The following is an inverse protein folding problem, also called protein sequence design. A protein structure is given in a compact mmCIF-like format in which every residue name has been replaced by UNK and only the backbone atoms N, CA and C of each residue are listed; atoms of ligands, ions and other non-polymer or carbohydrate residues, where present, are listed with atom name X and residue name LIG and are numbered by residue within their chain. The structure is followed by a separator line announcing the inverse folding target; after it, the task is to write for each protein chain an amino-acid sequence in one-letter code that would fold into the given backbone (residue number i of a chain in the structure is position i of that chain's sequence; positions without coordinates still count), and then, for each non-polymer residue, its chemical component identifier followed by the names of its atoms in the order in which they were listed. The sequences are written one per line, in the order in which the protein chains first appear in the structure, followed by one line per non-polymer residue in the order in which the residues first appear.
data_IF_913660476378
#
_entry.id   IF_913660476378
#
_cell.length_a   1.000
_cell.length_b   1.000
_cell.length_c   1.000
_cell.angle_alpha   90.00
_cell.angle_beta   90.00
_cell.angle_gamma   90.00
#
_symmetry.space_group_name_H-M   'P 1'
#
loop_
_entity.id
_entity.type
_entity.pdbx_description
1 polymer ?
#
# COMPACT_ATOMS: atom_id res chain seq x y z
N UNK A 1 -22.89 40.15 44.95
CA UNK A 1 -23.42 39.30 45.98
C UNK A 1 -23.05 37.63 45.96
N UNK A 2 -22.33 37.49 46.61
CA UNK A 2 -21.94 36.31 47.49
C UNK A 2 -21.26 34.79 46.13
N UNK A 3 -20.66 34.73 46.60
CA UNK A 3 -19.74 34.03 47.44
C UNK A 3 -20.28 32.95 48.53
N UNK A 4 -20.10 31.76 48.02
CA UNK A 4 -19.61 30.97 49.97
C UNK A 4 -19.24 29.70 48.63
N UNK A 5 -18.20 29.05 48.47
CA UNK A 5 -17.27 28.64 49.68
C UNK A 5 -18.07 27.19 50.14
N UNK A 6 -17.38 25.57 49.84
CA UNK A 6 -16.37 25.03 50.60
C UNK A 6 -16.42 23.89 49.49
N UNK A 7 -15.28 23.47 48.85
CA UNK A 7 -13.84 23.04 49.50
C UNK A 7 -14.62 21.26 49.89
N UNK A 8 -14.20 20.24 49.20
CA UNK A 8 -13.69 18.89 49.57
C UNK A 8 -13.95 18.00 48.26
N UNK A 9 -12.15 17.29 48.31
CA UNK A 9 -12.09 16.51 47.83
C UNK A 9 -11.97 16.38 46.01
N UNK A 10 -10.67 16.66 46.02
CA UNK A 10 -10.10 15.73 44.50
C UNK A 10 -8.82 14.56 45.60
N UNK A 11 -9.57 13.22 44.79
CA UNK A 11 -8.30 12.59 44.28
C UNK A 11 -8.86 11.41 43.59
N UNK A 12 -7.78 10.87 42.76
CA UNK A 12 -7.26 10.04 42.10
C UNK A 12 -8.10 8.46 41.18
N UNK A 13 -7.77 8.68 39.95
CA UNK A 13 -7.23 7.33 39.57
C UNK A 13 -7.98 6.34 38.68
N UNK A 14 -8.01 6.27 37.64
CA UNK A 14 -7.71 5.38 36.76
C UNK A 14 -8.08 5.29 35.46
N UNK A 15 -7.01 5.17 34.73
CA UNK A 15 -6.69 4.56 33.10
C UNK A 15 -6.71 3.43 33.11
N UNK A 16 -7.72 2.83 32.15
CA UNK A 16 -7.66 1.61 31.75
C UNK A 16 -7.18 1.77 29.88
N UNK A 17 -6.49 1.01 29.62
CA UNK A 17 -5.98 -0.16 28.71
C UNK A 17 -6.93 0.27 27.43
N UNK A 18 -5.79 0.27 26.29
CA UNK A 18 -6.31 -0.26 24.81
C UNK A 18 -6.25 0.74 24.00
N UNK A 19 -5.76 0.41 22.30
CA UNK A 19 -5.29 -1.12 21.62
C UNK A 19 -4.34 -0.58 20.25
N UNK A 20 -2.81 -1.02 19.93
CA UNK A 20 -3.01 -1.40 18.92
C UNK A 20 -2.56 -0.12 17.63
N UNK A 21 -1.12 0.23 17.60
CA UNK A 21 -0.48 0.50 16.56
C UNK A 21 0.52 0.10 16.19
N UNK A 22 0.05 -0.70 14.90
CA UNK A 22 0.69 -2.10 14.79
C UNK A 22 2.25 -2.03 13.19
N UNK A 23 2.75 -0.48 13.24
CA UNK A 23 3.54 -0.10 12.15
C UNK A 23 5.18 0.29 12.82
N UNK A 24 5.49 -0.81 12.98
CA UNK A 24 6.88 -1.12 13.85
C UNK A 24 8.16 -1.39 12.18
N UNK A 25 8.22 -0.02 11.58
CA UNK A 25 8.92 0.41 10.34
C UNK A 25 10.46 0.41 10.63
N UNK A 26 11.39 -0.41 9.35
CA UNK A 26 12.55 -0.56 9.58
C UNK A 26 13.47 0.16 9.40
N UNK A 27 13.25 1.03 8.35
CA UNK A 27 13.85 1.97 8.22
C UNK A 27 14.19 3.28 9.69
N UNK A 28 13.27 2.96 10.41
CA UNK A 28 13.11 4.03 11.41
C UNK A 28 13.36 3.55 13.01
N UNK A 29 13.65 2.06 12.95
CA UNK A 29 14.25 1.16 14.07
C UNK A 29 15.49 1.29 14.87
N UNK A 30 16.41 1.87 14.25
CA UNK A 30 17.66 2.48 14.56
C UNK A 30 17.52 3.65 14.93
N UNK A 31 16.68 4.46 14.72
CA UNK A 31 16.78 5.87 14.81
C UNK A 31 15.73 5.90 16.13
N UNK A 32 14.99 5.44 16.19
CA UNK A 32 14.20 5.28 17.46
C UNK A 32 14.51 4.42 18.90
N UNK A 33 15.16 3.87 18.45
CA UNK A 33 16.47 3.60 20.01
C UNK A 33 17.45 4.63 19.96
N UNK A 34 17.93 5.61 19.05
CA UNK A 34 18.15 6.73 18.88
C UNK A 34 17.65 8.11 19.40
N UNK A 35 16.55 8.00 19.45
CA UNK A 35 15.29 9.56 19.30
C UNK A 35 14.58 9.39 20.93
N UNK A 36 14.68 8.15 21.25
CA UNK A 36 14.07 7.96 22.55
C UNK A 36 15.31 7.84 23.92
N UNK A 37 16.34 7.74 23.13
CA UNK A 37 17.78 7.56 23.80
C UNK A 37 18.43 9.07 23.51
N UNK A 38 17.50 10.08 23.51
CA UNK A 38 18.25 11.78 23.65
C UNK A 38 18.92 11.60 24.99
N UNK A 39 20.09 12.48 25.51
CA UNK A 39 20.67 12.54 26.54
C UNK A 39 19.62 12.72 28.11
N UNK A 40 19.58 11.33 29.14
CA UNK A 40 19.27 11.38 30.05
C UNK A 40 19.27 12.83 30.92
N UNK A 41 17.82 13.48 30.27
CA UNK A 41 17.72 14.98 31.40
C UNK A 41 17.07 14.52 32.98
N UNK A 42 17.38 15.08 33.66
CA UNK A 42 17.92 14.63 35.03
C UNK A 42 16.74 14.32 35.37
N UNK A 43 15.29 14.07 35.49
CA UNK A 43 14.00 14.29 36.04
C UNK A 43 13.28 12.85 35.66
N UNK A 44 13.66 12.15 36.11
CA UNK A 44 12.40 10.82 37.28
C UNK A 44 13.23 9.67 36.91
N UNK A 45 14.13 9.44 37.76
CA UNK A 45 14.57 8.16 38.41
C UNK A 45 13.32 7.54 39.34
N UNK A 46 12.79 6.37 39.13
CA UNK A 46 11.37 5.51 39.95
C UNK A 46 10.99 4.88 39.16
N UNK A 47 10.91 3.43 38.64
CA UNK A 47 9.26 2.90 38.73
C UNK A 47 9.25 2.75 36.85
N UNK A 48 8.04 2.07 36.67
CA UNK A 48 8.25 1.08 35.60
C UNK A 48 8.93 1.44 34.04
N UNK A 49 8.95 2.43 34.08
CA UNK A 49 9.65 2.86 32.51
C UNK A 49 10.53 1.83 32.26
N UNK A 50 11.40 0.82 32.70
CA UNK A 50 12.90 0.95 32.47
C UNK A 50 11.91 -1.09 31.98
N UNK A 51 10.94 -1.59 32.26
CA UNK A 51 10.38 -2.59 31.77
C UNK A 51 9.68 -2.54 30.21
N UNK A 52 8.90 -1.62 30.41
CA UNK A 52 8.67 -1.36 29.06
C UNK A 52 9.49 -0.83 27.90
N UNK A 53 10.78 -0.01 28.34
CA UNK A 53 12.18 -0.06 27.13
C UNK A 53 12.43 -1.32 27.21
N UNK A 54 12.53 -2.32 28.08
CA UNK A 54 13.44 -3.44 27.95
C UNK A 54 12.24 -4.38 26.65
N UNK A 55 11.52 -4.71 26.95
CA UNK A 55 10.12 -5.38 26.47
C UNK A 55 10.39 -4.60 24.73
N UNK A 56 10.14 -3.46 24.78
CA UNK A 56 10.31 -2.53 23.59
C UNK A 56 11.74 -3.09 22.62
N UNK A 57 12.50 -3.26 23.24
CA UNK A 57 13.90 -3.81 22.89
C UNK A 57 13.93 -5.09 22.46
N UNK A 58 13.75 -6.09 23.15
CA UNK A 58 13.20 -7.32 22.97
C UNK A 58 12.36 -7.46 21.88
N UNK A 59 10.89 -7.04 21.74
CA UNK A 59 9.90 -7.42 20.67
C UNK A 59 11.06 -6.44 19.16
N UNK A 60 11.74 -5.76 19.30
CA UNK A 60 12.33 -4.96 18.45
C UNK A 60 12.98 -6.12 17.49
N UNK A 61 14.40 -6.13 18.43
CA UNK A 61 14.70 -7.25 17.77
C UNK A 61 14.23 -8.77 17.63
N UNK A 62 13.19 -9.26 18.43
CA UNK A 62 12.89 -10.56 17.64
C UNK A 62 12.07 -9.81 16.32
N UNK A 63 11.71 -8.84 16.12
CA UNK A 63 11.09 -8.67 14.53
C UNK A 63 12.21 -8.05 13.36
N UNK A 64 13.36 -8.28 14.11
CA UNK A 64 14.30 -7.71 13.39
C UNK A 64 14.58 -9.20 12.80
N UNK A 65 14.92 -10.04 13.82
CA UNK A 65 15.05 -11.72 13.24
C UNK A 65 14.39 -12.14 12.61
N UNK A 66 13.28 -12.04 12.92
CA UNK A 66 12.02 -12.41 11.78
C UNK A 66 12.05 -12.16 10.12
N UNK A 67 12.19 -11.38 9.94
CA UNK A 67 12.90 -10.34 9.02
C UNK A 67 13.58 -10.68 8.20
N UNK A 68 14.89 -11.89 8.40
CA UNK A 68 15.96 -12.40 8.40
C UNK A 68 15.67 -13.54 7.98
N UNK A 69 14.57 -13.91 7.78
CA UNK A 69 14.10 -15.75 7.75
C UNK A 69 13.77 -15.39 6.19
N UNK A 70 13.07 -14.22 5.62
CA UNK A 70 12.80 -14.13 4.24
C UNK A 70 14.24 -14.13 3.31
N UNK A 71 15.19 -13.78 3.56
CA UNK A 71 16.71 -13.76 3.12
C UNK A 71 17.35 -15.15 2.84
N UNK A 72 17.23 -16.05 4.40
CA UNK A 72 17.63 -17.20 4.48
C UNK A 72 17.03 -18.02 3.57
N UNK A 73 15.72 -17.64 4.13
CA UNK A 73 14.84 -18.90 3.36
C UNK A 73 14.79 -18.37 1.47
N UNK A 74 15.09 -17.16 0.83
CA UNK A 74 15.62 -16.95 -0.43
C UNK A 74 16.04 -17.82 -1.38
N UNK A 75 16.08 -18.35 -2.70
CA UNK A 75 16.58 -19.78 -3.30
C UNK A 75 17.64 -18.74 -3.62
N UNK A 76 17.52 -17.44 -4.18
CA UNK A 76 18.79 -16.30 -4.83
C UNK A 76 20.20 -15.61 -3.69
N UNK A 77 19.62 -15.70 -2.52
CA UNK A 77 20.23 -15.52 -1.71
C UNK A 77 21.91 -16.59 -1.32
N UNK A 78 23.27 -16.50 -1.37
CA UNK A 78 24.30 -17.17 -1.88
C UNK A 78 24.28 -17.76 -0.64
N UNK A 79 24.72 -18.91 -0.62
CA UNK A 79 25.14 -19.86 0.94
C UNK A 79 26.08 -18.92 1.57
N UNK A 80 27.40 -18.06 1.55
CA UNK A 80 28.08 -17.40 1.85
C UNK A 80 27.42 -16.57 2.67
N UNK A 81 26.26 -15.52 2.12
CA UNK A 81 25.66 -14.27 2.58
C UNK A 81 24.07 -15.11 3.27
N UNK A 82 23.55 -16.68 3.34
CA UNK A 82 22.92 -16.86 4.23
C UNK A 82 23.75 -17.34 5.76
N UNK A 83 25.44 -17.85 5.61
CA UNK A 83 25.87 -18.87 6.41
C UNK A 83 26.13 -16.84 7.50
N UNK A 84 26.21 -15.89 6.43
CA UNK A 84 26.58 -14.40 7.08
C UNK A 84 25.52 -14.12 8.48
N UNK A 85 24.49 -13.80 7.64
CA UNK A 85 23.61 -13.75 8.32
C UNK A 85 22.91 -14.26 9.22
N UNK A 86 22.91 -15.90 9.62
CA UNK A 86 22.73 -16.54 10.97
C UNK A 86 23.78 -16.39 11.86
N UNK A 87 24.83 -16.70 11.29
CA UNK A 87 25.82 -15.72 12.34
C UNK A 87 25.63 -14.70 12.92
N UNK A 88 25.87 -13.54 12.19
CA UNK A 88 25.40 -12.11 13.23
C UNK A 88 24.00 -12.60 13.72
N UNK A 89 22.66 -13.27 13.60
CA UNK A 89 21.57 -13.47 13.89
C UNK A 89 21.69 -14.16 15.73
N UNK A 90 22.76 -14.94 15.51
CA UNK A 90 23.01 -15.97 17.02
C UNK A 90 23.81 -14.67 17.40
N UNK A 91 24.75 -13.82 17.15
CA UNK A 91 25.37 -12.55 17.65
C UNK A 91 24.91 -12.14 18.58
N UNK A 92 23.76 -11.43 17.47
CA UNK A 92 22.86 -10.46 18.11
C UNK A 92 21.82 -10.71 19.16
N UNK A 93 21.71 -12.18 19.22
CA UNK A 93 20.94 -12.80 20.31
C UNK A 93 21.87 -13.00 21.69
N UNK A 94 23.04 -13.41 21.18
CA UNK A 94 23.71 -13.80 22.44
C UNK A 94 23.94 -12.04 23.09
N UNK A 95 24.42 -10.73 22.54
CA UNK A 95 24.76 -9.61 22.92
C UNK A 95 23.35 -9.01 23.58
N UNK A 96 21.90 -9.41 22.85
CA UNK A 96 21.01 -9.24 23.89
C UNK A 96 20.96 -9.87 24.93
N UNK A 97 21.12 -10.79 25.70
CA UNK A 97 21.03 -12.19 26.30
C UNK A 97 21.95 -11.20 27.33
N UNK A 98 23.35 -11.27 26.92
CA UNK A 98 24.21 -10.49 27.91
C UNK A 98 23.59 -9.13 28.13
N UNK A 99 23.29 -8.14 27.60
CA UNK A 99 21.98 -6.54 28.28
C UNK A 99 21.03 -6.97 28.61
N UNK A 100 20.35 -8.05 28.29
CA UNK A 100 19.40 -8.11 29.75
C UNK A 100 19.69 -8.90 31.04
N UNK A 101 20.76 -9.48 31.33
CA UNK A 101 21.17 -10.20 31.85
C UNK A 101 22.05 -9.64 33.19
N UNK A 102 22.69 -8.29 32.51
CA UNK A 102 23.10 -7.18 33.22
C UNK A 102 21.93 -5.82 33.93
N UNK A 103 21.03 -5.75 32.70
CA UNK A 103 19.94 -4.76 33.27
C UNK A 103 19.05 -5.74 34.37
N UNK A 104 18.70 -6.54 34.40
CA UNK A 104 18.24 -7.82 35.54
C UNK A 104 19.32 -7.41 37.13
N UNK A 105 20.49 -7.59 37.31
CA UNK A 105 21.35 -7.69 38.09
C UNK A 105 21.87 -6.24 38.81
N UNK A 106 21.11 -4.95 37.86
CA UNK A 106 22.27 -3.78 38.50
C UNK A 106 21.32 -3.04 39.26
N UNK A 107 21.64 -2.91 40.38
CA UNK A 107 20.61 -1.55 41.34
C UNK A 107 22.02 -0.39 41.27
N UNK A 108 21.07 0.32 40.82
CA UNK A 108 20.87 2.28 41.10
C UNK A 108 22.37 2.64 40.52
N UNK A 109 23.49 2.20 40.36
CA UNK A 109 24.41 3.24 40.49
C UNK A 109 25.27 2.75 39.28
N UNK A 110 24.93 2.22 38.23
CA UNK A 110 25.94 2.17 37.12
C UNK A 110 25.13 1.98 36.06
N UNK A 111 25.05 3.40 35.35
CA UNK A 111 24.17 3.75 34.01
C UNK A 111 25.32 3.29 32.99
N UNK A 112 25.93 4.07 33.16
CA UNK A 112 27.32 3.69 32.01
C UNK A 112 27.57 2.62 31.44
N UNK A 113 27.18 1.71 32.90
CA UNK A 113 27.71 0.33 32.46
C UNK A 113 26.52 -0.40 31.09
N UNK A 114 25.22 0.14 31.94
CA UNK A 114 24.04 -0.10 30.99
C UNK A 114 23.82 0.15 29.26
N UNK A 115 24.40 1.77 29.20
CA UNK A 115 24.24 2.79 27.84
C UNK A 115 25.44 1.91 27.13
N UNK A 116 26.68 1.60 27.35
CA UNK A 116 28.17 1.21 27.06
C UNK A 116 26.98 -1.02 26.39
N UNK A 117 26.44 -1.34 27.03
CA UNK A 117 25.69 -2.34 26.77
C UNK A 117 24.67 -2.41 25.96
N UNK A 118 23.86 -1.55 25.93
CA UNK A 118 22.82 -1.14 24.78
C UNK A 118 23.06 -1.11 23.70
N UNK A 119 24.40 -0.34 23.42
CA UNK A 119 25.14 0.47 22.07
C UNK A 119 25.76 -1.21 21.31
N UNK A 120 26.22 -1.78 22.20
CA UNK A 120 26.92 -3.03 21.57
C UNK A 120 25.41 -3.97 21.31
N UNK A 121 24.49 -4.07 21.76
CA UNK A 121 23.23 -4.43 21.54
C UNK A 121 23.01 -3.86 19.52
N UNK A 122 22.36 -2.49 20.07
CA UNK A 122 22.39 -1.55 18.69
C UNK A 122 23.51 -1.75 17.61
N UNK A 123 24.63 -2.28 17.93
CA UNK A 123 25.89 -2.26 17.11
C UNK A 123 25.49 -3.60 16.44
N UNK A 124 25.50 -4.89 16.94
CA UNK A 124 25.40 -6.11 16.56
C UNK A 124 23.99 -5.76 15.42
N UNK A 125 22.81 -5.19 15.50
CA UNK A 125 21.51 -5.07 14.58
C UNK A 125 22.20 -4.16 13.55
N UNK A 126 22.65 -2.83 13.96
CA UNK A 126 23.43 -2.46 12.74
C UNK A 126 24.25 -3.47 11.85
N UNK A 127 24.84 -4.11 12.04
CA UNK A 127 26.30 -5.29 11.34
C UNK A 127 24.68 -6.30 10.61
N UNK A 128 23.91 -6.65 11.76
CA UNK A 128 23.00 -7.77 10.74
C UNK A 128 22.13 -6.66 9.44
N UNK A 129 22.07 -5.62 9.80
CA UNK A 129 21.01 -5.16 8.85
C UNK A 129 22.26 -4.33 7.38
N UNK A 130 23.40 -4.01 7.86
CA UNK A 130 24.48 -3.77 6.80
C UNK A 130 24.60 -5.01 6.33
N UNK A 131 24.48 -6.26 6.82
CA UNK A 131 24.52 -7.46 5.73
C UNK A 131 23.85 -7.56 4.87
N UNK A 132 22.07 -7.73 5.44
CA UNK A 132 20.76 -7.46 4.70
C UNK A 132 20.91 -6.59 3.56
N UNK A 133 21.24 -5.53 3.48
CA UNK A 133 22.36 -4.80 2.85
C UNK A 133 22.33 -5.26 1.81
N UNK A 134 23.51 -5.88 1.82
CA UNK A 134 25.00 -6.23 1.32
C UNK A 134 23.86 -7.59 0.53
N UNK A 135 23.33 -8.36 1.28
CA UNK A 135 23.02 -9.64 0.45
C UNK A 135 21.68 -9.28 -0.83
N UNK A 136 21.13 -8.07 -0.33
CA UNK A 136 20.38 -7.85 -1.70
C UNK A 136 20.96 -6.59 -2.90
N UNK A 137 22.44 -6.41 -2.45
CA UNK A 137 22.85 -5.27 -3.32
C UNK A 137 24.32 -6.83 -4.29
N UNK A 138 24.26 -7.67 -3.88
CA UNK A 138 24.44 -9.24 -4.11
C UNK A 138 24.10 -9.14 -5.54
N UNK A 139 22.50 -9.47 -4.68
CA UNK A 139 21.96 -9.88 -6.18
C UNK A 139 21.02 -8.63 -7.08
N UNK A 140 21.55 -7.94 -6.81
CA UNK A 140 21.05 -6.83 -7.83
C UNK A 140 21.45 -6.98 -9.81
N UNK A 141 22.72 -7.41 -9.69
CA UNK A 141 23.02 -7.48 -11.27
C UNK A 141 21.82 -8.77 -12.20
N UNK A 142 21.69 -9.81 -10.87
CA UNK A 142 20.54 -10.88 -11.55
C UNK A 142 19.37 -10.36 -11.63
N UNK A 143 18.71 -9.77 -10.78
CA UNK A 143 17.84 -8.94 -10.25
C UNK A 143 17.03 -8.06 -12.00
N UNK A 144 18.50 -7.12 -12.47
CA UNK A 144 18.35 -6.80 -13.65
C UNK A 144 18.55 -7.20 -15.21
N UNK A 145 18.69 -8.67 -15.27
CA UNK A 145 19.37 -9.85 -15.86
C UNK A 145 17.96 -10.03 -15.94
N UNK A 146 16.81 -10.63 -15.05
CA UNK A 146 15.50 -10.50 -14.61
C UNK A 146 14.67 -9.79 -15.51
N UNK A 147 14.93 -8.89 -15.23
CA UNK A 147 14.07 -7.70 -15.54
C UNK A 147 13.92 -7.46 -16.95
N UNK A 148 15.49 -7.56 -17.34
CA UNK A 148 15.45 -7.17 -18.91
C UNK A 148 14.56 -8.39 -19.09
N UNK A 149 15.40 -9.77 -19.39
CA UNK A 149 14.79 -10.89 -19.86
C UNK A 149 12.98 -10.99 -19.92
N UNK A 150 12.60 -10.35 -18.79
CA UNK A 150 11.08 -10.62 -18.75
C UNK A 150 10.37 -10.08 -20.10
N UNK A 151 10.88 -8.22 -20.45
CA UNK A 151 10.76 -7.65 -21.24
C UNK A 151 10.80 -8.61 -22.15
N UNK A 152 11.72 -8.81 -23.09
CA UNK A 152 12.07 -9.50 -24.09
C UNK A 152 11.44 -10.84 -24.31
N UNK A 153 10.93 -11.59 -23.38
CA UNK A 153 9.86 -12.88 -23.49
C UNK A 153 8.35 -12.29 -23.39
N UNK A 154 7.96 -11.01 -23.03
CA UNK A 154 6.82 -10.13 -23.50
C UNK A 154 6.50 -9.75 -24.91
N UNK A 155 7.59 -9.43 -25.37
CA UNK A 155 7.73 -8.82 -26.77
C UNK A 155 7.63 -10.02 -27.99
N UNK A 156 8.45 -11.22 -27.12
CA UNK A 156 8.34 -12.23 -28.31
C UNK A 156 6.74 -13.17 -28.22
N UNK A 157 6.02 -13.16 -27.15
CA UNK A 157 4.34 -13.49 -26.71
C UNK A 157 3.75 -13.27 -27.83
N UNK A 158 3.85 -12.09 -28.37
CA UNK A 158 3.20 -11.50 -29.70
C UNK A 158 3.85 -12.82 -31.44
N UNK A 159 5.09 -12.64 -31.28
CA UNK A 159 5.05 -13.71 -32.38
C UNK A 159 4.67 -15.53 -32.02
N UNK A 160 5.61 -15.35 -30.88
CA UNK A 160 5.39 -16.57 -30.52
C UNK A 160 3.62 -17.49 -30.71
N UNK A 161 2.54 -16.24 -30.21
CA UNK A 161 1.25 -16.30 -30.39
C UNK A 161 0.78 -16.79 -31.96
N UNK A 162 1.23 -16.43 -32.91
CA UNK A 162 0.75 -16.29 -34.16
C UNK A 162 2.06 -17.51 -35.07
N UNK A 163 2.79 -18.13 -34.33
CA UNK A 163 3.43 -19.22 -35.04
C UNK A 163 3.26 -20.86 -34.52
N UNK A 164 1.98 -20.63 -33.95
CA UNK A 164 1.16 -21.98 -33.45
C UNK A 164 1.98 -22.99 -33.17
N UNK A 165 3.26 -23.22 -32.25
CA UNK A 165 3.75 -23.87 -31.92
C UNK A 165 3.71 -23.97 -30.48
N UNK A 166 3.05 -25.05 -29.53
CA UNK A 166 2.87 -25.48 -28.43
C UNK A 166 3.71 -25.21 -27.35
N UNK A 167 4.82 -26.09 -28.12
CA UNK A 167 5.80 -26.43 -27.21
C UNK A 167 6.63 -25.26 -26.65
N UNK A 168 7.31 -24.52 -27.92
CA UNK A 168 7.92 -23.30 -27.28
C UNK A 168 7.10 -22.77 -26.64
N UNK A 169 5.69 -22.00 -26.97
CA UNK A 169 4.95 -21.23 -25.88
C UNK A 169 5.32 -21.69 -24.31
N UNK A 170 5.05 -22.83 -24.56
CA UNK A 170 4.91 -23.74 -22.92
C UNK A 170 6.10 -23.01 -22.24
N UNK A 171 7.47 -23.73 -22.78
CA UNK A 171 8.75 -23.09 -22.57
C UNK A 171 9.00 -21.54 -22.08
N UNK A 172 8.80 -20.78 -22.88
CA UNK A 172 8.79 -19.43 -22.96
C UNK A 172 7.80 -18.69 -21.76
N UNK A 173 6.38 -19.53 -21.15
CA UNK A 173 5.72 -18.94 -20.82
C UNK A 173 6.34 -19.91 -19.08
N UNK A 174 7.12 -20.99 -19.33
CA UNK A 174 8.04 -21.18 -17.84
C UNK A 174 9.26 -20.45 -17.61
N UNK A 175 10.09 -19.93 -18.91
CA UNK A 175 10.80 -18.71 -18.58
C UNK A 175 10.55 -17.82 -17.78
N UNK A 176 9.44 -17.38 -18.45
CA UNK A 176 8.97 -15.92 -17.89
C UNK A 176 8.36 -15.76 -16.31
N UNK A 177 7.60 -17.16 -16.25
CA UNK A 177 7.88 -17.17 -14.38
C UNK A 177 8.76 -17.38 -13.58
N UNK A 178 9.87 -18.09 -14.02
CA UNK A 178 10.99 -18.11 -12.87
C UNK A 178 11.35 -16.49 -12.74
N UNK A 179 11.38 -15.94 -13.86
CA UNK A 179 11.61 -14.52 -14.22
C UNK A 179 10.94 -13.77 -13.08
N UNK A 180 9.70 -13.95 -13.10
CA UNK A 180 8.71 -13.20 -12.11
C UNK A 180 8.87 -14.10 -10.58
N UNK A 181 9.48 -15.02 -10.29
CA UNK A 181 9.42 -15.24 -9.36
C UNK A 181 10.55 -15.01 -8.66
N UNK A 182 11.54 -15.08 -9.17
CA UNK A 182 13.13 -14.47 -9.18
C UNK A 182 12.92 -12.24 -8.15
N UNK A 183 11.72 -12.12 -9.38
CA UNK A 183 11.52 -10.69 -9.65
C UNK A 183 10.82 -9.96 -8.15
N UNK A 184 10.13 -11.32 -7.89
CA UNK A 184 8.83 -11.36 -6.29
C UNK A 184 9.67 -11.23 -5.57
N UNK A 185 10.26 -12.22 -5.39
CA UNK A 185 11.30 -12.42 -4.33
C UNK A 185 12.31 -11.10 -4.36
N UNK A 186 12.97 -10.96 -5.08
CA UNK A 186 13.79 -9.62 -4.70
C UNK A 186 13.38 -8.28 -4.36
N UNK A 187 12.06 -8.04 -4.92
CA UNK A 187 11.00 -7.06 -4.00
C UNK A 187 10.66 -7.49 -2.66
N UNK A 188 10.30 -8.67 -2.15
CA UNK A 188 10.36 -8.87 -0.75
C UNK A 188 11.56 -8.64 -0.10
N UNK A 189 13.12 -8.64 -0.35
CA UNK A 189 13.94 -8.63 0.18
C UNK A 189 13.84 -6.69 0.00
N UNK A 190 13.88 -6.43 -0.71
CA UNK A 190 14.07 -4.68 -1.05
C UNK A 190 12.84 -3.99 0.37
N UNK A 191 11.91 -4.78 0.29
CA UNK A 191 10.62 -4.09 1.04
C UNK A 191 11.52 -4.19 2.70
N UNK A 192 12.61 -5.10 2.85
CA UNK A 192 12.95 -5.27 4.14
C UNK A 192 14.01 -4.24 4.74
N UNK A 193 14.57 -3.73 3.76
CA UNK A 193 16.16 -2.98 3.71
C UNK A 193 15.29 -1.96 3.31
N UNK A 194 14.05 -1.44 2.76
CA UNK A 194 13.43 -0.36 2.99
C UNK A 194 13.90 1.02 4.03
N UNK A 195 14.14 2.16 3.38
CA UNK A 195 14.56 3.14 4.42
C UNK A 195 12.79 4.22 5.30
N UNK A 196 12.28 4.13 3.97
CA UNK A 196 10.78 4.64 4.33
C UNK A 196 9.57 3.83 4.27
N UNK A 197 8.42 3.96 4.96
CA UNK A 197 7.14 3.50 4.96
C UNK A 197 6.39 3.46 3.63
N UNK A 198 6.96 4.41 2.79
CA UNK A 198 6.50 4.93 1.21
C UNK A 198 6.92 3.63 0.17
N UNK A 199 8.26 3.54 0.55
CA UNK A 199 9.11 2.80 -0.27
C UNK A 199 8.57 1.14 0.21
N UNK A 200 8.33 0.93 1.21
CA UNK A 200 8.26 0.04 1.66
C UNK A 200 7.15 -1.07 1.13
N UNK A 201 5.90 0.19 1.23
CA UNK A 201 4.52 0.28 0.89
C UNK A 201 4.49 -0.35 -0.73
N UNK A 202 5.32 0.41 -1.33
CA UNK A 202 5.63 0.42 -2.94
C UNK A 202 6.22 -0.95 -3.08
N UNK A 203 7.26 -1.13 -2.79
CA UNK A 203 7.78 -2.59 -2.93
C UNK A 203 6.87 -3.77 -2.84
N UNK A 204 5.89 -3.67 -1.66
CA UNK A 204 5.02 -4.90 -1.36
C UNK A 204 3.97 -4.69 -2.48
N UNK A 205 3.24 -3.55 -3.03
CA UNK A 205 2.70 -3.57 -3.80
C UNK A 205 2.77 -4.22 -4.78
N UNK A 206 4.77 -3.66 -5.53
CA UNK A 206 5.02 -3.83 -7.13
C UNK A 206 4.91 -5.16 -7.02
N UNK A 207 5.61 -6.22 -5.54
CA UNK A 207 5.06 -7.78 -5.44
C UNK A 207 3.85 -8.50 -5.70
N UNK A 208 3.04 -7.92 -5.55
CA UNK A 208 1.78 -8.09 -5.13
C UNK A 208 0.92 -8.07 -6.89
N UNK A 209 1.60 -7.07 -7.72
CA UNK A 209 1.02 -6.43 -8.98
C UNK A 209 1.44 -7.41 -9.39
N UNK A 210 3.30 -7.60 -9.60
CA UNK A 210 3.53 -9.12 -10.47
C UNK A 210 2.73 -10.24 -9.99
N UNK A 211 2.15 -10.51 -8.92
CA UNK A 211 1.63 -11.79 -8.64
C UNK A 211 0.09 -12.16 -9.70
N UNK A 212 -0.11 -10.84 -9.75
CA UNK A 212 -1.57 -10.79 -10.02
C UNK A 212 -1.28 -10.75 -11.91
N UNK A 213 -0.09 -9.69 -12.60
CA UNK A 213 -0.26 -9.40 -13.55
C UNK A 213 0.47 -10.57 -14.89
N UNK A 214 1.64 -10.95 -13.93
CA UNK A 214 2.73 -12.01 -14.28
C UNK A 214 1.53 -13.12 -15.46
N UNK A 215 0.54 -13.71 -14.49
CA UNK A 215 -0.27 -14.39 -15.08
C UNK A 215 -1.11 -14.32 -16.03
N UNK A 216 -1.50 -12.85 -16.28
CA UNK A 216 -2.76 -12.38 -17.26
C UNK A 216 -1.56 -12.20 -18.63
N UNK A 217 -0.40 -11.49 -18.85
CA UNK A 217 0.25 -11.62 -20.05
C UNK A 217 0.21 -12.79 -20.65
N UNK A 218 1.00 -13.88 -19.63
CA UNK A 218 0.73 -15.14 -20.67
C UNK A 218 -1.26 -15.64 -21.20
N UNK A 219 -1.63 -14.97 -20.41
CA UNK A 219 -3.32 -15.45 -20.67
C UNK A 219 -3.53 -14.53 -21.85
N UNK A 220 -3.11 -13.61 -22.08
CA UNK A 220 -3.39 -12.65 -23.53
C UNK A 220 -2.81 -13.26 -24.29
N UNK A 221 -1.53 -13.68 -24.55
CA UNK A 221 -0.56 -14.16 -25.41
C UNK A 221 -1.61 -15.51 -25.77
N UNK A 222 -2.29 -16.59 -25.07
CA UNK A 222 -2.75 -17.53 -25.40
C UNK A 222 -3.89 -17.69 -26.02
N UNK A 223 -4.58 -16.41 -25.74
CA UNK A 223 -5.92 -15.54 -26.58
C UNK A 223 -5.60 -15.23 -27.46
N UNK A 224 -4.48 -14.82 -28.10
CA UNK A 224 -4.08 -13.90 -29.29
C UNK A 224 -3.57 -15.42 -30.13
N UNK A 225 -3.00 -16.36 -29.63
CA UNK A 225 -3.16 -17.54 -30.43
C UNK A 225 -3.83 -18.05 -31.03
N UNK A 226 -4.66 -18.08 -29.84
CA UNK A 226 -6.34 -18.96 -30.46
C UNK A 226 -6.86 -18.36 -31.45
N UNK A 227 -6.72 -16.93 -31.09
CA UNK A 227 -7.70 -15.51 -32.75
C UNK A 227 -6.53 -15.15 -33.00
N UNK A 228 -5.92 -15.38 -33.84
CA UNK A 228 -4.40 -14.39 -34.16
C UNK A 228 -5.03 -13.45 -34.98
N UNK A 229 -5.86 -13.12 -35.64
CA UNK A 229 -6.99 -12.24 -36.70
C UNK A 229 -8.04 -11.26 -35.69
N UNK A 230 -8.17 -11.68 -34.19
CA UNK A 230 -9.10 -10.55 -33.75
C UNK A 230 -8.49 -9.87 -33.19
N UNK A 231 -8.60 -8.63 -33.82
CA UNK A 231 -8.15 -7.09 -33.27
C UNK A 231 -8.52 -6.78 -32.20
N UNK A 232 -9.56 -7.51 -31.45
CA UNK A 232 -9.22 -7.60 -29.94
C UNK A 232 -8.19 -7.83 -29.14
N UNK A 233 -8.37 -9.44 -29.65
CA UNK A 233 -7.23 -9.87 -28.57
C UNK A 233 -5.58 -9.67 -29.02
N UNK A 234 -5.70 -8.61 -30.11
CA UNK A 234 -4.36 -8.21 -30.50
C UNK A 234 -4.20 -6.96 -29.43
N UNK A 235 -4.99 -6.12 -29.76
CA UNK A 235 -5.34 -5.26 -28.52
C UNK A 235 -5.02 -5.30 -26.79
N UNK A 236 -5.65 -6.59 -26.54
CA UNK A 236 -5.75 -6.70 -25.41
C UNK A 236 -3.82 -7.33 -24.45
N UNK A 237 -3.05 -8.14 -25.96
CA UNK A 237 -1.95 -8.22 -25.67
C UNK A 237 -1.21 -7.01 -25.39
N UNK A 238 -1.16 -6.13 -26.17
CA UNK A 238 -0.35 -5.35 -26.39
C UNK A 238 -0.88 -4.24 -24.99
N UNK A 239 -2.37 -3.91 -24.55
CA UNK A 239 -2.41 -3.67 -23.30
C UNK A 239 -1.78 -4.19 -21.67
N UNK A 240 -1.55 -5.51 -21.92
CA UNK A 240 -0.63 -6.17 -21.20
C UNK A 240 0.91 -6.06 -21.37
N UNK A 241 1.12 -5.85 -22.37
CA UNK A 241 2.26 -5.87 -22.95
C UNK A 241 2.88 -4.15 -22.54
N UNK A 242 2.03 -3.72 -22.54
CA UNK A 242 3.04 -2.04 -22.01
C UNK A 242 2.75 -1.96 -20.48
N UNK A 243 1.18 -2.23 -19.31
CA UNK A 243 1.38 -2.59 -18.50
C UNK A 243 2.11 -3.44 -17.48
N UNK A 244 3.21 -4.80 -18.51
CA UNK A 244 4.30 -5.11 -18.01
C UNK A 244 5.75 -4.24 -17.76
N UNK A 245 6.04 -3.59 -19.14
CA UNK A 245 7.10 -2.57 -19.41
C UNK A 245 6.37 -1.65 -18.24
N UNK A 246 5.77 -1.42 -17.88
CA UNK A 246 5.20 -0.13 -16.88
C UNK A 246 5.95 -0.44 -15.11
N UNK A 247 5.20 -1.39 -14.94
CA UNK A 247 5.61 -2.01 -13.90
C UNK A 247 7.02 -2.49 -13.73
N UNK A 248 8.25 -2.94 -14.84
CA UNK A 248 9.11 -3.48 -14.65
C UNK A 248 10.17 -1.88 -14.56
N UNK A 249 9.59 -0.41 -14.98
CA UNK A 249 9.73 0.31 -14.91
C UNK A 249 10.19 1.01 -13.59
N UNK A 250 9.12 0.41 -13.01
CA UNK A 250 8.53 1.44 -11.40
C UNK A 250 9.65 0.30 -10.75
N UNK A 251 9.55 -1.48 -10.50
CA UNK A 251 10.38 -1.91 -9.79
C UNK A 251 11.56 -1.54 -10.08
N UNK A 252 12.47 -1.05 -11.36
CA UNK A 252 14.01 -0.57 -11.10
C UNK A 252 13.88 1.04 -10.39
N UNK A 253 12.81 1.16 -11.03
CA UNK A 253 12.68 2.88 -9.74
C UNK A 253 12.75 2.63 -8.92
N UNK A 254 12.31 1.66 -7.67
CA UNK A 254 11.97 1.53 -6.40
C UNK A 254 13.34 0.98 -6.00
N UNK A 255 13.87 -0.37 -6.50
CA UNK A 255 15.50 -0.92 -6.25
C UNK A 255 16.13 0.40 -6.48
N UNK A 256 16.50 1.14 -7.34
CA UNK A 256 17.28 2.00 -7.61
C UNK A 256 17.05 2.95 -6.36
N UNK A 257 16.12 3.51 -5.53
CA UNK A 257 16.04 4.51 -4.64
C UNK A 257 16.03 4.01 -3.26
N UNK A 258 15.60 2.74 -3.41
CA UNK A 258 16.19 1.66 -2.16
C UNK A 258 17.28 1.48 -1.84
N UNK A 259 18.08 1.40 -2.51
CA UNK A 259 20.02 0.07 -2.57
C UNK A 259 20.77 2.24 -2.87
N UNK A 260 20.09 3.32 -3.36
CA UNK A 260 20.22 4.29 -3.35
C UNK A 260 20.88 5.14 -1.82
N UNK A 261 19.59 4.69 -1.02
CA UNK A 261 19.33 5.34 -0.12
C UNK A 261 19.58 5.01 1.21
N UNK A 262 20.45 3.65 0.81
CA UNK A 262 20.67 2.46 1.63
C UNK A 262 22.56 2.38 1.61
N UNK A 263 22.99 3.62 0.39
CA UNK A 263 24.14 3.38 -0.03
C UNK A 263 25.58 4.13 0.23
N UNK A 264 25.50 5.20 1.27
CA UNK A 264 26.50 5.74 1.62
C UNK A 264 28.00 5.08 1.98
N UNK A 265 27.85 3.51 1.80
CA UNK A 265 29.02 2.66 2.07
C UNK A 265 29.36 1.27 1.24
N UNK A 266 28.54 1.40 0.00
CA UNK A 266 28.80 0.86 -1.26
C UNK A 266 29.70 1.24 -2.37
N UNK A 267 30.75 0.75 -2.71
CA UNK A 267 30.88 1.59 -4.00
C UNK A 267 30.50 1.14 -5.44
N UNK A 268 29.26 1.74 -5.62
CA UNK A 268 28.49 1.76 -6.76
C UNK A 268 28.90 1.94 -7.93
N UNK A 269 30.10 1.63 -8.61
CA UNK A 269 30.39 1.89 -10.03
C UNK A 269 29.93 0.50 -11.12
N UNK A 270 28.93 0.05 -10.50
CA UNK A 270 28.12 -0.23 -11.42
C UNK A 270 26.79 0.22 -12.08
N UNK A 271 26.25 0.98 -11.49
CA UNK A 271 24.89 0.95 -11.15
C UNK A 271 24.71 2.42 -12.47
N UNK A 272 25.54 3.36 -12.84
CA UNK A 272 25.39 4.11 -13.83
C UNK A 272 24.78 3.81 -15.56
N UNK A 273 24.84 2.95 -15.81
CA UNK A 273 24.61 2.02 -16.81
C UNK A 273 22.81 1.32 -17.64
N UNK A 274 22.60 1.57 -16.79
CA UNK A 274 21.10 1.49 -17.28
C UNK A 274 20.12 2.82 -17.63
N UNK A 275 19.92 3.39 -18.75
CA UNK A 275 19.13 3.96 -19.13
C UNK A 275 17.92 3.37 -19.74
N UNK A 276 16.35 3.16 -19.59
CA UNK A 276 15.73 3.19 -20.40
C UNK A 276 15.96 4.12 -21.02
N UNK A 277 15.66 3.87 -22.58
CA UNK A 277 15.76 4.53 -23.76
C UNK A 277 14.20 5.11 -23.59
N UNK A 278 14.50 6.34 -23.72
CA UNK A 278 13.32 7.34 -22.94
C UNK A 278 12.72 7.51 -24.83
N UNK A 279 11.59 6.27 -25.42
CA UNK A 279 10.47 6.98 -25.68
C UNK A 279 9.99 8.67 -25.76
N UNK A 280 10.96 10.00 -26.53
CA UNK A 280 10.73 11.22 -26.67
C UNK A 280 8.53 11.23 -26.79
N UNK A 281 8.11 11.90 -26.45
CA UNK A 281 7.00 12.09 -27.04
C UNK A 281 6.63 12.64 -28.41
N UNK A 282 6.10 11.38 -29.39
CA UNK A 282 5.82 12.06 -30.71
C UNK A 282 4.65 12.99 -30.45
N UNK A 283 4.61 14.30 -31.06
CA UNK A 283 3.99 15.40 -30.83
C UNK A 283 3.48 15.09 -32.31
N UNK A 284 2.57 14.76 -32.16
CA UNK A 284 1.53 14.80 -33.60
C UNK A 284 -0.35 15.82 -33.14
N UNK A 285 0.19 16.38 -33.44
CA UNK A 285 -1.22 17.23 -33.05
C UNK A 285 -2.46 17.11 -31.78
N UNK A 286 -2.24 18.61 -31.21
CA UNK A 286 -3.25 19.11 -30.58
C UNK A 286 -4.28 19.52 -31.72
N UNK A 287 -5.58 19.02 -30.66
CA UNK A 287 -6.79 20.12 -31.41
C UNK A 287 -7.39 18.24 -32.55
N UNK A 288 -7.95 17.08 -31.99
CA UNK A 288 -8.79 17.46 -31.00
C UNK A 288 -9.18 17.03 -29.83
N UNK A 289 -9.73 17.67 -28.15
CA UNK A 289 -10.28 17.19 -27.41
C UNK A 289 -11.16 16.25 -27.23
N UNK A 290 -10.81 15.29 -26.78
CA UNK A 290 -12.46 14.75 -25.85
C UNK A 290 -12.77 13.24 -27.17
N UNK A 291 -12.65 12.11 -26.41
CA UNK A 291 -13.81 11.02 -26.13
C UNK A 291 -12.69 10.09 -25.58
N UNK A 292 -12.97 9.62 -24.78
CA UNK A 292 -13.37 8.43 -23.76
C UNK A 292 -14.52 7.84 -24.82
N UNK A 293 -13.97 6.46 -25.09
CA UNK A 293 -15.15 5.50 -26.01
C UNK A 293 -15.40 5.06 -24.45
N UNK A 294 -16.89 5.20 -24.54
CA UNK A 294 -18.31 5.46 -25.56
C UNK A 294 -18.63 4.25 -25.92
N UNK A 295 -17.94 2.55 -25.29
CA UNK A 295 -18.79 2.03 -25.90
C UNK A 295 -18.87 0.51 -25.08
N UNK A 296 -18.94 1.25 -23.31
CA UNK A 296 -20.71 0.91 -23.06
C UNK A 296 -21.17 1.63 -22.12
N UNK A 297 -21.49 3.30 -22.21
CA UNK A 297 -21.51 4.20 -21.08
C UNK A 297 -23.20 4.39 -21.66
N UNK A 298 -23.47 4.10 -23.18
CA UNK A 298 -24.55 4.58 -23.48
C UNK A 298 -26.06 4.31 -22.31
N UNK A 299 -25.61 3.50 -21.37
CA UNK A 299 -27.08 3.14 -20.39
C UNK A 299 -26.60 3.13 -19.38
N UNK A 300 -25.74 4.09 -18.65
CA UNK A 300 -25.07 4.55 -16.86
C UNK A 300 -25.99 5.43 -16.86
N UNK A 301 -27.29 5.48 -15.55
CA UNK A 301 -27.75 7.00 -15.05
C UNK A 301 -26.59 7.43 -14.48
N UNK A 302 -26.60 9.05 -15.15
CA UNK A 302 -25.47 9.70 -14.84
C UNK A 302 -25.13 10.02 -13.24
N UNK A 303 -25.85 9.80 -12.24
CA UNK A 303 -25.65 9.53 -10.70
C UNK A 303 -24.69 8.27 -10.37
N UNK A 304 -24.34 7.72 -11.48
CA UNK A 304 -22.90 6.98 -10.81
C UNK A 304 -22.00 6.47 -11.71
N UNK A 305 -21.78 7.56 -12.46
CA UNK A 305 -20.77 8.13 -13.99
C UNK A 305 -19.72 8.42 -12.77
N UNK A 306 -18.17 7.78 -13.16
CA UNK A 306 -17.10 8.34 -12.38
C UNK A 306 -16.82 9.47 -12.56
N UNK A 307 -16.46 10.20 -11.51
CA UNK A 307 -16.19 11.70 -11.54
C UNK A 307 -15.20 12.29 -12.02
N UNK A 308 -15.29 12.86 -13.65
CA UNK A 308 -14.97 13.19 -14.31
C UNK A 308 -14.92 14.66 -14.71
N UNK A 309 -15.09 15.73 -13.58
CA UNK A 309 -14.75 17.09 -13.90
C UNK A 309 -13.03 17.69 -13.32
N UNK A 310 -12.35 17.70 -14.43
CA UNK A 310 -11.40 18.69 -14.32
C UNK A 310 -10.63 18.67 -13.18
N UNK A 311 -10.09 17.88 -12.11
CA UNK A 311 -9.07 17.81 -11.07
C UNK A 311 -7.78 17.64 -12.02
N UNK A 312 -7.04 18.82 -11.47
CA UNK A 312 -5.60 18.45 -12.26
C UNK A 312 -4.85 17.98 -11.31
N UNK A 313 -4.26 16.75 -11.72
CA UNK A 313 -3.50 15.14 -11.16
C UNK A 313 -2.26 15.54 -10.98
N UNK A 314 -1.73 16.82 -10.94
CA UNK A 314 0.19 16.85 -10.39
C UNK A 314 -0.02 17.80 -9.25
N UNK A 315 -1.46 18.16 -8.45
CA UNK A 315 -1.11 18.43 -7.20
C UNK A 315 -1.83 17.33 -6.00
N UNK A 316 -2.76 16.47 -6.60
CA UNK A 316 -3.28 15.89 -5.71
C UNK A 316 -3.57 14.33 -5.38
N UNK A 317 -2.27 13.90 -5.37
CA UNK A 317 -2.06 12.78 -4.85
C UNK A 317 -2.04 12.80 -3.63
N UNK A 318 -1.99 14.06 -2.37
CA UNK A 318 -2.28 14.06 -0.97
C UNK A 318 -3.80 14.63 -0.50
N UNK A 319 -4.81 14.16 -1.51
CA UNK A 319 -6.02 14.29 -1.20
C UNK A 319 -6.96 13.63 -0.46
N UNK A 320 -6.75 13.12 0.43
CA UNK A 320 -7.44 12.09 1.48
C UNK A 320 -9.10 11.90 0.81
N UNK A 321 -9.82 13.15 0.19
CA UNK A 321 -11.30 12.94 -0.01
C UNK A 321 -11.44 12.39 -0.97
N UNK A 322 -10.58 12.67 -2.09
CA UNK A 322 -10.97 12.87 -3.75
C UNK A 322 -10.23 11.31 -3.90
N UNK A 323 -9.09 10.72 -3.30
CA UNK A 323 -8.48 9.29 -3.02
C UNK A 323 -9.67 8.07 -3.06
N UNK A 324 -10.74 8.69 -1.61
CA UNK A 324 -11.70 7.77 -1.39
C UNK A 324 -12.93 7.87 -2.44
N UNK A 325 -13.16 9.13 -2.80
CA UNK A 325 -14.35 9.67 -3.63
C UNK A 325 -14.13 8.74 -5.01
N UNK A 326 -12.81 8.66 -5.38
CA UNK A 326 -12.46 7.78 -6.50
C UNK A 326 -12.70 5.91 -6.48
N UNK A 327 -12.14 5.97 -5.30
CA UNK A 327 -12.26 4.32 -4.84
C UNK A 327 -13.49 3.91 -4.51
N UNK A 328 -14.74 4.55 -3.94
CA UNK A 328 -15.77 4.66 -3.93
C UNK A 328 -16.78 4.72 -5.45
N UNK A 329 -16.15 5.40 -6.53
CA UNK A 329 -16.75 5.48 -7.79
C UNK A 329 -16.78 3.98 -8.58
N UNK A 330 -15.22 3.59 -8.18
CA UNK A 330 -14.71 2.18 -8.62
C UNK A 330 -15.24 1.33 -8.15
N UNK A 331 -15.60 1.14 -6.97
CA UNK A 331 -16.87 -0.10 -6.60
C UNK A 331 -18.16 0.30 -6.63
N UNK A 332 -18.85 0.90 -6.56
CA UNK A 332 -20.07 1.36 -7.19
C UNK A 332 -20.33 0.74 -8.91
N UNK A 333 -19.00 1.22 -9.64
CA UNK A 333 -19.13 0.57 -11.46
C UNK A 333 -19.08 -0.44 -10.95
N UNK A 334 -18.11 -1.79 -9.94
CA UNK A 334 -18.28 -2.81 -10.16
C UNK A 334 -19.98 -3.43 -9.68
N UNK A 335 -20.40 -3.05 -8.85
CA UNK A 335 -21.83 -3.12 -8.61
C UNK A 335 -22.78 -3.02 -10.12
N UNK A 336 -22.19 -1.96 -10.41
CA UNK A 336 -23.38 -1.42 -11.31
C UNK A 336 -23.02 -3.00 -12.61
N UNK A 337 -21.34 -3.24 -12.94
CA UNK A 337 -21.34 -3.99 -13.99
C UNK A 337 -21.90 -5.31 -13.55
N UNK A 338 -21.72 -5.95 -12.19
CA UNK A 338 -22.74 -7.37 -11.96
C UNK A 338 -24.05 -7.24 -12.71
N UNK A 339 -24.53 -6.14 -12.53
CA UNK A 339 -26.38 -5.85 -12.63
C UNK A 339 -26.30 -6.48 -14.52
N UNK A 340 -25.47 -6.03 -15.61
CA UNK A 340 -24.64 -6.00 -16.74
C UNK A 340 -24.45 -7.71 -17.03
N UNK A 341 -24.38 -8.81 -16.30
CA UNK A 341 -23.53 -9.87 -16.31
C UNK A 341 -21.68 -9.95 -16.63
N UNK A 342 -21.85 -8.59 -16.18
CA UNK A 342 -19.95 -7.82 -16.53
C UNK A 342 -19.51 -7.76 -15.61
N UNK A 343 -17.95 -7.96 -15.26
CA UNK A 343 -17.13 -7.24 -14.31
C UNK A 343 -16.68 -8.52 -13.63
N UNK A 344 -15.79 -8.03 -12.17
CA UNK A 344 -15.55 -8.79 -11.50
C UNK A 344 -16.13 -9.83 -10.33
N UNK A 345 -17.25 -9.19 -10.28
CA UNK A 345 -18.13 -9.98 -9.22
C UNK A 345 -19.03 -11.16 -9.81
N UNK A 346 -18.80 -12.37 -9.00
CA UNK A 346 -19.28 -14.05 -10.36
C UNK A 346 -20.54 -14.14 -9.51
N UNK A 347 -21.22 -13.64 -8.22
CA UNK A 347 -21.69 -14.23 -7.15
C UNK A 347 -22.74 -13.08 -6.38
N UNK A 348 -23.89 -13.49 -6.28
CA UNK A 348 -24.99 -12.53 -5.78
C UNK A 348 -24.18 -11.92 -3.71
N UNK A 349 -23.46 -13.17 -3.75
CA UNK A 349 -23.03 -13.06 -2.52
C UNK A 349 -21.38 -12.17 -2.15
N UNK A 350 -20.79 -12.17 -3.59
CA UNK A 350 -19.82 -10.62 -3.96
C UNK A 350 -20.59 -9.96 -4.19
N UNK A 351 -21.59 -9.67 -4.39
CA UNK A 351 -22.49 -8.17 -4.49
C UNK A 351 -22.47 -7.99 -3.43
N UNK A 352 -23.20 -8.68 -2.46
CA UNK A 352 -23.58 -8.46 -0.81
C UNK A 352 -21.85 -8.10 -0.24
N UNK A 353 -20.64 -8.67 -0.46
CA UNK A 353 -19.41 -8.12 0.24
C UNK A 353 -19.61 -7.02 0.11
N UNK A 354 -19.55 -6.72 -1.47
CA UNK A 354 -18.53 -5.39 -2.24
C UNK A 354 -19.75 -4.59 -1.52
N UNK A 355 -20.74 -4.58 -1.33
CA UNK A 355 -21.78 -3.41 -0.58
C UNK A 355 -21.48 -2.98 0.54
N UNK A 356 -20.92 -4.05 1.40
CA UNK A 356 -20.17 -3.46 2.64
C UNK A 356 -19.40 -2.82 2.95
N UNK A 357 -17.77 -3.60 1.94
CA UNK A 357 -16.57 -2.99 1.25
C UNK A 357 -17.84 -1.13 0.80
N UNK A 358 -18.08 -1.01 0.25
CA UNK A 358 -18.74 0.26 -0.12
C UNK A 358 -18.94 1.02 0.97
N UNK A 359 -20.07 0.45 1.45
CA UNK A 359 -20.67 1.17 2.89
C UNK A 359 -19.80 1.62 4.30
N UNK A 360 -18.69 0.58 4.31
CA UNK A 360 -16.98 0.50 5.16
C UNK A 360 -16.41 2.06 4.53
N UNK A 361 -16.30 1.97 3.26
CA UNK A 361 -15.30 3.08 2.69
C UNK A 361 -15.94 4.55 3.03
N UNK A 362 -17.41 4.62 2.76
CA UNK A 362 -18.17 5.55 2.82
C UNK A 362 -18.30 6.24 4.42
N UNK A 363 -18.11 5.45 5.35
CA UNK A 363 -17.97 5.56 6.58
C UNK A 363 -16.09 6.66 6.81
N UNK A 364 -15.32 6.13 6.33
CA UNK A 364 -14.22 6.20 6.30
C UNK A 364 -14.26 7.67 5.77
N UNK A 365 -14.50 8.06 4.62
CA UNK A 365 -14.71 9.46 3.66
C UNK A 365 -15.71 10.24 4.58
N UNK A 366 -16.64 10.02 5.32
CA UNK A 366 -17.48 10.86 5.96
C UNK A 366 -16.69 11.45 7.28
N UNK A 367 -15.65 10.50 8.21
CA UNK A 367 -14.43 10.64 9.13
C UNK A 367 -13.91 11.70 8.41
N UNK A 368 -13.26 11.81 7.61
CA UNK A 368 -12.42 12.48 6.64
C UNK A 368 -12.98 13.93 6.08
N UNK A 369 -14.25 14.07 5.96
CA UNK A 369 -14.74 15.20 6.21
C UNK A 369 -15.30 15.54 6.76
N UNK A 370 -15.83 14.95 8.18
CA UNK A 370 -16.12 15.70 9.25
C UNK A 370 -15.04 16.59 9.72
N UNK A 371 -13.38 16.03 9.49
CA UNK A 371 -12.51 16.83 10.26
C UNK A 371 -12.07 17.79 8.95
N UNK A 372 -12.36 17.53 7.57
CA UNK A 372 -12.38 18.92 7.21
C UNK A 372 -13.23 20.09 7.42
N UNK A 373 -14.27 19.63 7.98
CA UNK A 373 -15.20 20.65 7.74
C UNK A 373 -15.23 21.46 9.04
N UNK A 374 -14.48 21.06 10.06
CA UNK A 374 -13.47 21.92 11.19
C UNK A 374 -12.51 22.73 11.17
N UNK A 375 -12.16 22.61 9.70
CA UNK A 375 -10.66 23.13 9.17
C UNK A 375 -11.37 24.85 8.39
N UNK A 376 -12.88 24.71 7.68
CA UNK A 376 -13.55 25.50 6.86
C UNK A 376 -14.01 26.38 7.87
N UNK A 377 -13.91 27.97 7.59
CA UNK A 377 -14.43 28.78 8.27
C UNK A 377 -16.16 28.95 8.13
N UNK A 378 -16.35 29.76 9.27
CA UNK A 378 -18.50 29.65 9.60
C UNK A 378 -18.22 30.87 8.55
N UNK A 379 -19.31 29.61 7.24
CA UNK A 379 -19.73 30.16 6.31
C UNK A 379 -20.84 29.75 6.10
N UNK A 380 -22.17 30.70 4.71
CA UNK A 380 -23.44 29.54 4.34
C UNK A 380 -22.75 28.07 3.87
N UNK A 381 -21.44 28.58 2.79
CA UNK A 381 -21.04 27.19 2.17
C UNK A 381 -20.75 26.14 3.16
N UNK A 382 -19.77 26.18 4.81
CA UNK A 382 -20.05 25.23 6.00
C UNK A 382 -21.19 24.83 6.10
N UNK A 383 -22.77 25.82 6.36
CA UNK A 383 -23.93 25.35 6.63
C UNK A 383 -24.34 24.08 5.49
N UNK A 384 -24.18 24.89 4.00
CA UNK A 384 -24.54 24.14 3.26
C UNK A 384 -23.90 22.29 3.08
N UNK A 385 -22.86 22.69 3.29
CA UNK A 385 -21.69 21.56 3.51
C UNK A 385 -22.01 20.46 4.72
N UNK A 386 -22.26 20.94 5.52
CA UNK A 386 -23.11 20.34 6.74
C UNK A 386 -24.50 19.75 6.60
N UNK A 387 -25.14 19.87 6.02
CA UNK A 387 -26.36 19.62 5.96
C UNK A 387 -26.81 18.54 4.53
N UNK A 388 -25.51 18.61 4.06
CA UNK A 388 -25.29 17.42 3.24
C UNK A 388 -24.66 16.55 3.44
N UNK A 389 -23.84 16.65 4.47
CA UNK A 389 -22.51 15.90 5.18
C UNK A 389 -23.04 14.20 6.17
N UNK A 390 -24.15 15.38 7.14
CA UNK A 390 -25.41 14.75 7.64
C UNK A 390 -26.39 13.51 7.44
N UNK A 391 -26.31 14.13 5.89
CA UNK A 391 -27.03 12.54 5.60
C UNK A 391 -26.32 11.13 5.00
N UNK A 392 -25.06 11.25 5.22
CA UNK A 392 -24.26 10.13 4.58
C UNK A 392 -24.33 9.24 5.61
N UNK A 393 -24.78 9.38 7.16
CA UNK A 393 -24.78 8.25 7.66
C UNK A 393 -25.49 7.64 7.91
N UNK A 394 -26.85 8.01 7.21
CA UNK A 394 -28.26 7.33 7.28
C UNK A 394 -28.33 6.58 6.20
N UNK A 395 -27.94 6.86 4.84
CA UNK A 395 -27.47 6.23 3.79
C UNK A 395 -26.63 5.00 3.92
N UNK A 396 -25.66 5.37 4.46
CA UNK A 396 -24.90 4.05 4.66
C UNK A 396 -25.71 3.03 5.69
N UNK A 397 -25.94 3.35 7.28
CA UNK A 397 -26.92 2.56 8.03
C UNK A 397 -28.36 1.85 6.74
N UNK A 398 -28.77 2.02 5.82
CA UNK A 398 -29.62 2.24 4.93
C UNK A 398 -29.27 0.45 4.36
N UNK A 399 -27.96 0.87 3.76
CA UNK A 399 -27.51 0.10 2.99
C UNK A 399 -26.58 -1.11 3.30
N UNK A 400 -26.26 -0.96 4.48
CA UNK A 400 -25.64 -2.05 5.86
C UNK A 400 -27.05 -2.99 5.88
N UNK A 401 -28.06 -2.29 6.66
CA UNK A 401 -28.85 -3.04 7.04
C UNK A 401 -29.85 -4.13 5.65
N UNK A 402 -30.01 -3.22 4.57
CA UNK A 402 -30.27 -3.86 3.12
C UNK A 402 -29.95 -5.12 2.96
N UNK A 403 -28.17 -5.01 3.27
CA UNK A 403 -27.19 -6.26 3.12
C UNK A 403 -27.27 -7.01 3.90
N UNK A 404 -27.24 -7.12 4.92
CA UNK A 404 -27.43 -7.58 6.97
C UNK A 404 -28.88 -8.91 6.24
N UNK A 405 -29.74 -8.04 6.22
CA UNK A 405 -30.83 -8.87 5.67
C UNK A 405 -30.72 -9.98 5.15
N UNK A 406 -31.98 -11.12 5.62
CA UNK A 406 -31.84 -12.60 5.48
C UNK A 406 -32.55 -12.91 4.23
N UNK A 407 -32.67 -13.52 3.72
CA UNK A 407 -33.19 -13.49 2.11
C UNK A 407 -33.33 -14.90 1.63
N UNK A 408 -34.19 -15.75 1.53
CA UNK A 408 -34.85 -17.38 0.90
C UNK A 408 -35.38 -16.89 0.08
N UNK A 409 -34.58 -18.00 -0.88
CA UNK A 409 -35.55 -17.98 -2.74
C UNK A 409 -34.45 -17.22 -3.15
N UNK A 410 -34.73 -17.22 -4.86
CA UNK A 410 -34.25 -17.06 -5.89
C UNK A 410 -34.93 -15.24 -6.06
N UNK A 411 -36.26 -15.20 -5.78
CA UNK A 411 -37.16 -14.22 -6.13
C UNK A 411 -36.72 -13.03 -5.20
N UNK A 412 -36.71 -13.46 -3.94
CA UNK A 412 -36.40 -12.65 -2.68
C UNK A 412 -35.12 -12.11 -3.19
N UNK A 413 -34.02 -13.07 -3.33
CA UNK A 413 -32.35 -12.48 -3.85
C UNK A 413 -32.69 -11.56 -5.20
N UNK A 414 -33.51 -11.70 -6.11
CA UNK A 414 -33.24 -10.31 -6.71
C UNK A 414 -33.54 -9.37 -6.46
N UNK A 415 -35.03 -9.27 -5.93
CA UNK A 415 -35.28 -7.92 -4.98
C UNK A 415 -34.52 -7.41 -4.17
N UNK A 416 -33.75 -8.03 -3.53
CA UNK A 416 -32.56 -7.75 -2.16
C UNK A 416 -31.00 -6.91 -3.62
N UNK A 417 -31.22 -7.82 -4.82
CA UNK A 417 -29.99 -7.15 -5.80
C UNK A 417 -30.19 -5.80 -5.86
N UNK A 418 -31.61 -5.82 -6.20
CA UNK A 418 -31.99 -4.09 -6.77
C UNK A 418 -32.67 -3.12 -5.82
N UNK A 419 -32.61 -3.50 -4.81
CA UNK A 419 -32.74 -2.79 -3.26
C UNK A 419 -31.25 -2.23 -2.95
N UNK A 420 -29.89 -3.10 -3.00
CA UNK A 420 -28.50 -3.02 -2.57
C UNK A 420 -28.21 -1.69 -3.60
N UNK A 421 -28.51 -2.19 -5.14
CA UNK A 421 -27.91 -1.44 -6.10
C UNK A 421 -28.66 0.12 -5.63
N UNK A 422 -29.81 -0.20 -5.71
CA UNK A 422 -30.73 1.36 -5.41
C UNK A 422 -29.80 1.97 -4.51
N UNK A 423 -29.81 1.21 -2.87
CA UNK A 423 -28.95 2.30 -2.14
C UNK A 423 -27.58 2.79 -2.31
N UNK A 424 -26.85 1.55 -3.02
CA UNK A 424 -25.58 2.29 -3.79
C UNK A 424 -25.59 3.85 -4.33
N UNK A 425 -26.60 3.06 -5.14
CA UNK A 425 -26.72 4.91 -6.19
C UNK A 425 -27.47 6.34 -5.63
N UNK A 426 -28.21 5.87 -4.59
CA UNK A 426 -28.36 7.13 -3.38
C UNK A 426 -27.22 7.22 -2.59
N UNK A 427 -26.36 6.69 -2.21
CA UNK A 427 -25.18 7.08 -1.41
C UNK A 427 -24.78 7.78 -1.99
N UNK A 428 -23.72 6.87 -3.51
CA UNK A 428 -22.86 7.59 -4.28
C UNK A 428 -24.04 9.06 -4.85
N UNK A 429 -24.64 9.35 -4.94
CA UNK A 429 -25.22 10.48 -5.51
C UNK A 429 -25.07 11.78 -4.40
N UNK A 430 -25.14 11.05 -3.03
CA UNK A 430 -24.98 12.35 -1.93
C UNK A 430 -23.24 12.53 -1.43
N UNK A 431 -22.70 11.51 -2.31
CA UNK A 431 -21.09 11.32 -1.67
C UNK A 431 -20.49 12.34 -2.65
N UNK A 432 -21.21 12.56 -3.80
CA UNK A 432 -20.70 13.41 -5.20
C UNK A 432 -21.08 14.45 -4.48
N UNK A 433 -22.40 14.78 -3.82
CA UNK A 433 -22.60 15.97 -3.72
C UNK A 433 -22.20 17.03 -2.62
N UNK A 434 -20.96 16.15 -1.55
CA UNK A 434 -20.55 16.37 -0.53
C UNK A 434 -19.05 17.21 -1.24
N UNK A 435 -18.71 15.91 -2.30
CA UNK A 435 -17.12 16.06 -3.18
C UNK A 435 -16.98 17.47 -3.17
N UNK A 436 -18.00 17.76 -4.25
CA UNK A 436 -18.00 18.75 -5.24
C UNK A 436 -18.59 20.24 -3.85
N UNK A 437 -18.64 20.37 -3.15
CA UNK A 437 -19.07 21.16 -2.02
C UNK A 437 -18.35 21.75 -1.21
N UNK A 438 -17.05 20.38 -1.00
CA UNK A 438 -16.36 20.78 -0.27
C UNK A 438 -14.81 21.25 -1.23
N UNK A 439 -14.81 20.96 -2.28
CA UNK A 439 -14.04 22.01 -3.31
C UNK A 439 -14.76 23.22 -3.57
N UNK A 440 -16.01 23.71 -3.57
CA UNK A 440 -16.16 25.14 -3.64
C UNK A 440 -15.85 25.57 -2.27
N UNK A 441 -15.87 24.97 -0.75
CA UNK A 441 -15.35 25.54 0.08
C UNK A 441 -13.64 25.55 0.59
N UNK A 442 -12.94 24.98 -0.23
CA UNK A 442 -11.65 24.75 -0.42
C UNK A 442 -11.06 25.90 -1.13
N UNK A 443 -11.90 26.27 -2.56
CA UNK A 443 -11.39 27.18 -3.44
C UNK A 443 -11.26 29.01 -2.19
N UNK A 444 -12.10 28.80 -2.04
CA UNK A 444 -12.68 30.35 -0.99
C UNK A 444 -11.58 30.37 0.12
N UNK A 445 -11.10 29.59 0.82
CA UNK A 445 -9.72 29.53 1.48
C UNK A 445 -8.78 29.73 1.21
N UNK A 446 -8.69 29.34 0.10
CA UNK A 446 -7.22 29.84 -0.75
C UNK A 446 -7.10 31.03 -0.88
N UNK A 447 -7.82 31.96 -1.63
CA UNK A 447 -8.50 32.90 -2.19
C UNK A 447 -8.28 34.53 -1.08
N UNK A 448 -8.46 33.48 0.30
CA UNK A 448 -8.37 34.40 1.39
C UNK A 448 -7.06 34.52 2.37
N UNK A 449 -5.93 33.54 2.05
CA UNK A 449 -4.32 33.93 2.10
C UNK A 449 -3.66 34.41 0.73
#
# INVERSE_FOLDING_TARGET
TEKKWNNEYTSKRRNSFGSEDESLLIGNNYKQCGTKISPFTDRDLMTPFNIELIEELIYAFEKLLEKTHDFTDSAYTSHENREHILFLCDRCKLELKKCLNILYKTERNTRHIMDEEIDRVIGTAKNLTQQLILSVADQTADLYHSLKTSVELVNNFHLLALNEDPTSFQEWSNKFHDCCDHIIDVCKLLQHIAFTESLQVQSKCLAINLRIYGPQVILAAKILSRYPTSVPANENMDAFAEMWKWLISEITNVAQQILDTTGEQCDNKSIKKYKPTAARPLSVGQEEQGKVATAETKDMPAEIAPFNEKWNDEVNENNDIIKRAKNMSAMAFAMYQFTKGNGTLRTTQDLFTQAEYFAEEANRLYKVLRQFSYQVPASQNKKDLLNILDRVPTFVQTLQFTVKDHTVGKDATFVKVDHVIRETKNLMSVINKVVSKCFECATKVNDRL
#
